data_IF_949414874794
#
_entry.id   IF_949414874794
#
_cell.length_a   1.000
_cell.length_b   1.000
_cell.length_c   1.000
_cell.angle_alpha   90.00
_cell.angle_beta   90.00
_cell.angle_gamma   90.00
#
_symmetry.space_group_name_H-M   'P 1'
#
loop_
_entity.id
_entity.type
_entity.pdbx_description
1 polymer ?
#
# COMPACT_ATOMS: atom_id res chain seq x y z
N UNK A 1 -14.31 23.37 -9.15
CA UNK A 1 -14.51 22.05 -9.70
C UNK A 1 -12.97 21.31 -9.53
N UNK A 2 -12.77 20.60 -8.70
CA UNK A 2 -11.84 19.64 -8.30
C UNK A 2 -11.21 18.99 -9.79
N UNK A 3 -9.91 19.42 -9.79
CA UNK A 3 -9.53 18.51 -11.29
C UNK A 3 -9.57 16.57 -11.18
N UNK A 4 -10.03 16.11 -10.21
CA UNK A 4 -10.13 14.90 -10.02
C UNK A 4 -10.92 14.55 -10.25
N UNK A 5 -12.37 14.75 -11.26
CA UNK A 5 -13.25 14.14 -11.12
C UNK A 5 -12.93 13.29 -12.64
N UNK A 6 -12.10 13.38 -13.25
CA UNK A 6 -12.01 12.71 -14.74
C UNK A 6 -10.68 11.88 -14.60
N UNK A 7 -9.84 12.07 -13.69
CA UNK A 7 -8.45 11.32 -14.14
C UNK A 7 -8.55 9.89 -14.36
N UNK A 8 -8.14 9.12 -15.61
CA UNK A 8 -8.09 7.78 -15.56
C UNK A 8 -7.69 6.69 -14.59
N UNK A 9 -6.47 7.51 -13.99
CA UNK A 9 -5.41 6.70 -13.02
C UNK A 9 -6.44 6.52 -12.11
N UNK A 10 -7.55 6.63 -11.35
CA UNK A 10 -8.75 7.01 -10.35
C UNK A 10 -9.72 5.92 -10.64
N UNK A 11 -10.35 5.65 -11.95
CA UNK A 11 -11.15 4.81 -12.51
C UNK A 11 -10.94 3.11 -11.76
N UNK A 12 -10.05 3.23 -11.83
CA UNK A 12 -9.54 1.23 -11.42
C UNK A 12 -9.26 1.09 -9.80
N UNK A 13 -9.70 2.65 -9.17
CA UNK A 13 -9.66 2.42 -7.58
C UNK A 13 -10.66 2.04 -6.66
N UNK A 14 -10.26 1.23 -5.44
CA UNK A 14 -11.56 0.61 -4.90
C UNK A 14 -12.33 1.34 -3.67
N UNK A 15 -11.93 2.86 -3.95
CA UNK A 15 -12.46 3.76 -2.93
C UNK A 15 -13.60 3.87 -3.43
N UNK A 16 -14.85 3.93 -2.63
CA UNK A 16 -16.23 3.84 -2.64
C UNK A 16 -16.37 2.48 -3.62
N UNK A 17 -16.24 1.66 -3.84
CA UNK A 17 -17.09 0.13 -3.86
C UNK A 17 -17.12 -0.64 -2.96
N UNK A 18 -18.22 -1.29 -3.01
CA UNK A 18 -17.92 -2.85 -2.35
C UNK A 18 -16.96 -3.61 -2.48
N UNK A 19 -16.59 -4.00 -1.92
CA UNK A 19 -15.06 -5.11 -1.68
C UNK A 19 -15.23 -5.95 -0.92
N UNK A 20 -14.75 -7.69 -1.42
CA UNK A 20 -15.02 -9.14 -0.37
C UNK A 20 -13.84 -9.05 0.29
N UNK A 21 -13.80 -9.85 1.06
CA UNK A 21 -12.67 -9.53 2.16
C UNK A 21 -11.83 -11.33 1.29
N UNK A 22 -10.67 -11.23 1.54
CA UNK A 22 -9.84 -12.41 0.96
C UNK A 22 -9.39 -12.89 1.83
N UNK A 23 -9.62 -14.02 2.01
CA UNK A 23 -9.18 -14.97 2.82
C UNK A 23 -7.37 -15.66 3.03
N UNK A 24 -7.38 -15.35 2.24
CA UNK A 24 -5.70 -15.47 1.30
C UNK A 24 -5.03 -14.32 0.91
N UNK A 25 -3.43 -14.60 1.18
CA UNK A 25 -2.82 -13.36 0.51
C UNK A 25 -2.47 -13.38 -0.90
N UNK A 26 -2.80 -11.70 -1.30
CA UNK A 26 -3.14 -11.29 -2.09
C UNK A 26 -2.73 -10.05 -2.33
N UNK A 27 -0.96 -10.02 -3.41
CA UNK A 27 -0.76 -8.91 -3.58
C UNK A 27 -1.61 -8.20 -4.64
N UNK A 28 -2.22 -8.62 -5.36
CA UNK A 28 -2.71 -7.74 -6.65
C UNK A 28 -3.96 -6.50 -5.84
N UNK A 29 -4.26 -7.39 -4.95
CA UNK A 29 -5.15 -5.82 -4.07
C UNK A 29 -4.14 -4.61 -3.64
N UNK A 30 -2.69 -4.17 -3.98
CA UNK A 30 -2.49 -3.19 -3.40
C UNK A 30 -2.44 -2.45 -4.85
N UNK A 31 -2.97 -1.16 -4.79
CA UNK A 31 -3.10 -0.07 -5.71
C UNK A 31 -2.25 1.31 -5.49
N UNK A 32 -1.10 1.25 -6.61
CA UNK A 32 -0.47 2.82 -6.25
C UNK A 32 -1.27 4.10 -7.10
N UNK A 33 -0.90 4.97 -6.62
CA UNK A 33 -1.78 6.58 -7.52
C UNK A 33 -0.18 7.05 -7.72
N UNK A 34 -0.74 7.36 -8.90
CA UNK A 34 0.85 7.88 -9.56
C UNK A 34 1.02 9.72 -8.17
N UNK A 35 2.22 9.85 -7.85
CA UNK A 35 2.16 11.14 -7.36
C UNK A 35 2.21 12.37 -8.41
N UNK A 36 2.60 11.98 -9.30
CA UNK A 36 2.50 12.92 -11.11
C UNK A 36 1.16 13.88 -10.86
N UNK A 37 0.29 12.98 -10.48
CA UNK A 37 -1.53 13.49 -10.16
C UNK A 37 -1.35 14.83 -9.94
N UNK A 38 -0.99 14.84 -8.64
CA UNK A 38 -1.18 15.98 -8.17
C UNK A 38 0.47 16.70 -7.64
N UNK A 39 1.82 16.69 -8.19
CA UNK A 39 2.66 17.41 -8.58
C UNK A 39 2.53 18.21 -9.71
N UNK A 40 2.35 17.62 -11.11
CA UNK A 40 2.39 18.41 -12.13
C UNK A 40 0.99 19.48 -12.60
N UNK A 41 0.04 19.42 -11.91
CA UNK A 41 -0.59 20.71 -11.58
C UNK A 41 -0.02 22.23 -10.70
N UNK A 42 0.92 21.25 -9.71
CA UNK A 42 2.13 22.51 -9.21
C UNK A 42 3.31 22.68 -9.73
N UNK A 43 3.29 22.40 -11.07
CA UNK A 43 4.37 22.54 -11.58
C UNK A 43 5.77 21.62 -10.90
N UNK A 44 5.80 20.67 -10.34
CA UNK A 44 6.84 20.28 -9.90
C UNK A 44 7.17 18.83 -10.70
N UNK A 45 8.30 18.71 -10.94
CA UNK A 45 8.64 17.10 -12.07
C UNK A 45 9.56 16.61 -11.04
N UNK A 46 9.73 15.07 -11.23
CA UNK A 46 10.27 14.14 -10.38
C UNK A 46 11.65 14.53 -10.22
N UNK A 47 11.98 14.89 -11.23
CA UNK A 47 13.84 14.89 -11.38
C UNK A 47 14.17 16.29 -10.71
N UNK A 48 13.42 17.02 -10.16
CA UNK A 48 13.57 18.48 -9.93
C UNK A 48 12.29 18.89 -8.63
N UNK A 49 12.42 17.85 -7.75
CA UNK A 49 11.72 18.49 -6.50
C UNK A 49 11.88 18.94 -5.27
N UNK A 50 11.26 20.30 -4.98
CA UNK A 50 12.33 21.38 -4.30
C UNK A 50 12.01 20.90 -2.47
N UNK A 51 11.42 19.33 -2.11
CA UNK A 51 11.53 18.91 -0.65
C UNK A 51 12.31 17.47 -0.93
N UNK A 52 12.49 17.01 0.49
CA UNK A 52 13.02 15.89 0.84
C UNK A 52 12.12 15.06 1.92
N UNK A 53 12.16 13.80 1.61
CA UNK A 53 11.22 13.20 3.03
C UNK A 53 10.76 12.15 2.70
N UNK A 54 9.51 11.19 3.63
CA UNK A 54 9.05 10.16 3.20
C UNK A 54 7.37 10.13 3.90
N UNK A 55 6.92 9.39 3.25
CA UNK A 55 5.40 9.04 3.68
C UNK A 55 5.69 7.84 4.46
N UNK A 56 5.26 8.29 6.22
CA UNK A 56 5.60 7.13 7.18
C UNK A 56 3.88 6.62 7.64
N UNK A 57 3.99 5.44 7.38
CA UNK A 57 2.82 4.39 7.84
C UNK A 57 2.86 3.87 8.62
N UNK A 58 2.21 3.78 10.10
CA UNK A 58 1.84 2.95 10.94
C UNK A 58 0.58 1.77 10.89
N UNK A 59 1.07 0.42 10.85
CA UNK A 59 -0.33 -0.59 10.55
C UNK A 59 -0.37 -1.05 11.50
N UNK A 60 -1.25 -0.11 12.65
CA UNK A 60 -1.65 -1.37 13.82
C UNK A 60 -2.35 -2.20 13.85
N UNK A 61 -2.84 -3.23 12.74
CA UNK A 61 -3.49 -3.79 12.46
C UNK A 61 -3.02 -4.80 12.04
N UNK A 62 -1.39 -5.46 11.86
CA UNK A 62 -0.95 -6.46 11.30
C UNK A 62 -1.26 -7.56 11.68
N UNK A 63 -1.53 -8.75 11.38
CA UNK A 63 -1.73 -9.80 11.93
C UNK A 63 -1.57 -10.92 10.69
N UNK A 64 -1.16 -11.89 10.87
CA UNK A 64 -1.17 -13.31 10.43
C UNK A 64 -1.05 -14.67 11.40
N UNK A 65 -0.95 -15.96 10.53
CA UNK A 65 -0.94 -17.39 11.27
C UNK A 65 0.78 -17.99 10.75
N UNK A 66 1.18 -18.32 12.48
CA UNK A 66 2.60 -18.96 12.00
C UNK A 66 2.61 -20.26 11.53
N UNK A 67 3.27 -20.75 11.43
CA UNK A 67 3.56 -22.55 10.92
C UNK A 67 2.67 -23.41 10.96
N UNK A 68 1.87 -23.51 12.52
CA UNK A 68 1.11 -24.34 13.37
C UNK A 68 -0.47 -23.41 13.08
N UNK A 69 -0.49 -22.18 12.31
CA UNK A 69 -1.89 -21.77 12.12
C UNK A 69 -2.77 -21.19 13.65
N UNK A 70 -1.55 -20.90 14.73
CA UNK A 70 -1.79 -19.61 15.30
C UNK A 70 -1.69 -17.82 15.12
N UNK A 71 -2.87 -17.08 15.46
CA UNK A 71 -2.63 -15.87 15.20
C UNK A 71 -1.59 -15.11 15.91
N UNK A 72 -0.68 -14.39 15.31
CA UNK A 72 0.30 -13.27 15.46
C UNK A 72 0.14 -11.95 15.29
N UNK A 73 0.27 -10.92 15.95
CA UNK A 73 0.18 -10.03 15.87
C UNK A 73 1.62 -9.06 15.87
N UNK A 74 1.48 -7.70 15.24
CA UNK A 74 2.31 -6.73 15.31
C UNK A 74 1.91 -5.51 14.85
N UNK A 75 2.75 -4.28 15.14
CA UNK A 75 2.75 -3.22 14.77
C UNK A 75 3.46 -2.76 13.66
N UNK A 76 3.34 -2.48 12.37
CA UNK A 76 4.56 -2.25 11.45
C UNK A 76 4.74 -0.97 11.06
N UNK A 77 5.64 -0.43 10.90
CA UNK A 77 6.73 0.80 10.18
C UNK A 77 6.91 0.50 8.78
N UNK A 78 6.17 1.77 7.97
CA UNK A 78 6.89 1.59 6.62
C UNK A 78 6.82 2.79 6.38
N UNK A 79 8.08 3.13 5.74
CA UNK A 79 8.34 4.69 5.09
C UNK A 79 9.04 4.63 3.42
N UNK A 80 7.92 5.25 2.69
CA UNK A 80 7.84 5.12 1.82
C UNK A 80 8.42 6.51 0.99
N UNK A 81 9.95 6.43 0.23
CA UNK A 81 10.76 7.25 0.01
C UNK A 81 9.62 8.38 -0.86
N UNK A 82 9.62 9.46 -0.65
CA UNK A 82 9.04 10.71 -1.31
C UNK A 82 9.48 10.57 -3.10
N UNK A 83 10.43 10.24 -3.41
CA UNK A 83 10.88 9.83 -5.18
C UNK A 83 10.14 8.69 -5.70
N UNK A 84 9.71 7.69 -4.74
CA UNK A 84 8.45 7.21 -5.30
C UNK A 84 7.51 7.57 -6.31
N UNK A 85 7.32 6.88 -7.03
CA UNK A 85 6.54 6.99 -8.48
C UNK A 85 4.88 7.57 -8.32
N UNK A 86 4.86 6.01 -7.27
CA UNK A 86 3.45 6.33 -7.20
C UNK A 86 3.64 6.29 -5.24
N UNK A 87 2.10 6.84 -4.48
CA UNK A 87 1.63 6.82 -3.00
C UNK A 87 1.02 5.36 -3.12
N UNK A 88 0.99 4.49 -2.48
CA UNK A 88 -0.09 3.42 -2.17
C UNK A 88 -1.38 3.95 -1.44
N UNK A 89 -2.62 3.73 -2.36
CA UNK A 89 -3.84 3.84 -1.77
C UNK A 89 -3.92 3.22 -0.30
N UNK A 90 -4.72 4.01 0.58
CA UNK A 90 -4.68 3.62 1.75
C UNK A 90 -5.75 2.38 2.16
N UNK A 91 -7.40 2.56 1.62
CA UNK A 91 -7.98 1.57 1.32
C UNK A 91 -7.39 -0.01 0.73
N UNK A 92 -6.88 0.01 -0.33
CA UNK A 92 -5.73 -1.20 -0.72
C UNK A 92 -4.91 -1.93 0.15
N UNK A 93 -4.54 -0.67 0.91
CA UNK A 93 -3.15 -1.22 1.70
C UNK A 93 -3.82 -2.09 2.37
N UNK A 94 -4.91 -1.70 3.20
CA UNK A 94 -5.81 -2.10 4.96
C UNK A 94 -6.47 -3.55 4.26
N UNK A 95 -6.87 -3.37 3.02
CA UNK A 95 -7.50 -5.09 2.10
C UNK A 95 -6.20 -5.48 1.75
N UNK A 96 -4.90 -5.41 1.68
CA UNK A 96 -3.54 -6.11 1.00
C UNK A 96 -3.41 -6.85 2.74
N UNK A 97 -3.40 -6.14 3.52
CA UNK A 97 -3.16 -6.67 4.73
C UNK A 97 -3.80 -7.16 5.36
N UNK A 98 -4.80 -7.12 5.32
CA UNK A 98 -5.96 -8.35 5.62
C UNK A 98 -6.38 -9.41 5.38
N UNK A 99 -5.56 -9.55 4.06
CA UNK A 99 -5.08 -10.97 2.90
C UNK A 99 -4.20 -11.43 3.94
N UNK A 100 -3.34 -11.37 5.05
CA UNK A 100 -2.53 -11.77 5.63
C UNK A 100 -3.25 -12.32 6.75
N UNK A 101 -4.35 -12.23 7.40
CA UNK A 101 -4.62 -12.46 8.74
C UNK A 101 -5.04 -14.48 8.43
N UNK A 102 -5.30 -15.32 7.71
CA UNK A 102 -5.59 -16.34 7.92
C UNK A 102 -4.73 -17.08 6.37
N UNK A 103 -3.55 -16.61 6.24
CA UNK A 103 -2.00 -16.42 5.48
C UNK A 103 -1.08 -17.26 6.30
N UNK A 104 -0.49 -18.63 6.84
CA UNK A 104 0.66 -18.66 7.31
C UNK A 104 1.64 -18.78 6.61
N UNK A 105 2.63 -17.78 7.71
CA UNK A 105 4.28 -17.61 7.29
C UNK A 105 4.38 -18.23 8.18
N UNK A 106 6.10 -18.66 7.49
CA UNK A 106 6.93 -19.80 8.48
C UNK A 106 7.51 -18.86 9.75
N UNK A 107 7.85 -17.77 9.01
CA UNK A 107 8.73 -16.78 10.05
C UNK A 107 8.41 -15.19 9.93
N UNK A 108 8.45 -14.24 11.38
CA UNK A 108 8.77 -12.86 10.79
C UNK A 108 9.04 -12.12 10.02
N UNK A 109 10.53 -12.88 9.83
CA UNK A 109 10.86 -12.23 8.61
C UNK A 109 10.64 -12.31 7.15
N UNK A 110 9.68 -13.83 6.99
CA UNK A 110 8.89 -13.87 5.46
C UNK A 110 8.14 -12.89 5.82
N UNK A 111 7.61 -12.43 6.52
CA UNK A 111 6.20 -11.54 6.87
C UNK A 111 6.74 -10.06 6.03
N UNK A 112 8.07 -9.65 6.83
CA UNK A 112 8.73 -8.51 6.69
C UNK A 112 9.32 -8.16 5.17
N UNK A 113 9.81 -9.56 4.58
CA UNK A 113 10.27 -9.41 3.53
C UNK A 113 9.05 -9.44 1.95
N UNK A 114 8.08 -10.33 2.16
CA UNK A 114 6.62 -10.11 1.64
C UNK A 114 6.28 -8.48 1.34
N UNK A 115 6.42 -7.79 2.63
CA UNK A 115 5.96 -6.63 2.96
C UNK A 115 6.56 -6.06 2.02
N UNK A 116 7.95 -5.74 2.37
CA UNK A 116 9.01 -4.78 1.30
C UNK A 116 9.22 -4.94 0.04
N UNK A 117 8.96 -6.74 -0.30
CA UNK A 117 8.88 -6.46 -1.54
C UNK A 117 7.55 -5.88 -2.53
N UNK A 118 6.67 -6.20 -2.14
CA UNK A 118 5.03 -5.79 -2.71
C UNK A 118 4.99 -4.32 -2.81
N UNK A 119 5.35 -3.67 -1.62
CA UNK A 119 5.04 -2.53 -1.44
C UNK A 119 5.87 -1.99 -2.46
N UNK A 120 7.26 -1.93 -2.45
CA UNK A 120 8.45 -1.64 -3.68
C UNK A 120 7.77 -1.90 -5.07
N UNK A 121 6.79 -2.77 -5.13
CA UNK A 121 6.56 -3.19 -6.84
C UNK A 121 5.12 -2.15 -6.97
N UNK A 122 4.59 -1.41 -5.68
CA UNK A 122 3.52 -0.97 -6.07
C UNK A 122 3.98 0.71 -6.33
N UNK A 123 4.99 0.50 -4.63
CA UNK A 123 5.32 2.68 -4.86
C UNK A 123 6.00 3.03 -5.85
#
# INVERSE_FOLDING_TARGET
MSSYENHQALDGLTLGKSTDYRDNYDASLLQGVPRSLNRDPLGLTADNLPFHGADIWTLYELSWLNSRGLPQVAVGHVELDYTSVNLIESKSFKLYLNSFNQTRFDTWETVRQTLERDLRACA
#
